data_IF_332956957528
#
_entry.id   IF_332956957528
#
_cell.length_a   1.000
_cell.length_b   1.000
_cell.length_c   1.000
_cell.angle_alpha   90.00
_cell.angle_beta   90.00
_cell.angle_gamma   90.00
#
_symmetry.space_group_name_H-M   'P 1'
#
loop_
_entity.id
_entity.type
_entity.pdbx_description
1 polymer ?
#
# COMPACT_ATOMS: atom_id res chain seq x y z
N UNK A 1 -16.23 -17.75 -7.84
CA UNK A 1 -14.91 -16.43 -7.80
C UNK A 1 -15.08 -14.81 -7.76
N UNK A 2 -16.24 -14.88 -9.02
CA UNK A 2 -16.30 -13.37 -8.94
C UNK A 2 -16.97 -12.80 -7.51
N UNK A 3 -17.59 -13.27 -6.84
CA UNK A 3 -18.07 -12.98 -5.46
C UNK A 3 -16.38 -12.57 -4.86
N UNK A 4 -15.81 -13.75 -4.08
CA UNK A 4 -14.42 -13.49 -4.14
C UNK A 4 -13.85 -12.29 -4.25
N UNK A 5 -13.92 -12.50 -5.71
CA UNK A 5 -12.81 -11.04 -6.31
C UNK A 5 -13.76 -9.95 -5.83
N UNK A 6 -14.73 -9.77 -5.65
CA UNK A 6 -15.68 -8.25 -5.78
C UNK A 6 -15.57 -8.37 -4.38
N UNK A 7 -15.12 -9.04 -3.26
CA UNK A 7 -15.12 -8.65 -1.99
C UNK A 7 -13.71 -8.58 -1.70
N UNK A 8 -12.82 -9.10 -2.41
CA UNK A 8 -11.48 -8.64 -2.21
C UNK A 8 -10.91 -7.44 -2.83
N UNK A 9 -11.60 -6.87 -3.86
CA UNK A 9 -11.42 -5.36 -4.09
C UNK A 9 -11.98 -4.48 -3.08
N UNK A 10 -13.50 -4.76 -3.21
CA UNK A 10 -14.08 -3.83 -1.98
C UNK A 10 -13.11 -3.47 -0.73
N UNK A 11 -12.55 -4.57 0.00
CA UNK A 11 -11.40 -4.56 1.37
C UNK A 11 -10.67 -3.88 0.94
N UNK A 12 -10.08 -4.41 -0.25
CA UNK A 12 -8.38 -3.70 -0.56
C UNK A 12 -8.37 -1.96 -0.84
N UNK A 13 -9.89 -1.67 -1.53
CA UNK A 13 -10.01 -0.16 -1.52
C UNK A 13 -10.41 0.32 -0.27
N UNK A 14 -11.11 -0.71 0.64
CA UNK A 14 -11.24 0.14 1.97
C UNK A 14 -10.13 0.63 2.94
N UNK A 15 -9.01 -0.41 3.05
CA UNK A 15 -7.72 -0.17 3.76
C UNK A 15 -6.97 0.31 2.64
N UNK A 16 -6.92 0.65 1.65
CA UNK A 16 -5.89 1.70 1.49
C UNK A 16 -6.46 3.02 0.91
N UNK A 17 -7.68 3.46 1.80
CA UNK A 17 -8.17 4.61 2.03
C UNK A 17 -7.90 4.75 3.38
N UNK A 18 -8.02 3.71 4.58
CA UNK A 18 -7.81 4.18 6.16
C UNK A 18 -6.18 4.34 5.89
N UNK A 19 -5.50 3.89 5.07
CA UNK A 19 -3.74 4.25 5.15
C UNK A 19 -3.87 5.90 4.49
N UNK A 20 -4.62 6.16 3.55
CA UNK A 20 -4.66 7.59 3.06
C UNK A 20 -4.94 8.58 4.09
N UNK A 21 -5.81 8.18 5.12
CA UNK A 21 -6.33 9.10 5.86
C UNK A 21 -5.27 9.24 6.96
N UNK A 22 -4.62 8.09 7.26
CA UNK A 22 -3.55 8.32 8.46
C UNK A 22 -2.31 9.19 7.65
N UNK A 23 -1.85 9.11 6.48
CA UNK A 23 -1.05 9.74 5.74
C UNK A 23 -1.16 11.15 5.94
N UNK A 24 -3.00 11.51 5.67
CA UNK A 24 -3.35 12.73 5.67
C UNK A 24 -3.24 13.60 6.84
N UNK A 25 -3.71 13.15 8.14
CA UNK A 25 -3.36 13.48 9.43
C UNK A 25 -2.21 13.77 9.84
N UNK A 26 -1.17 12.81 9.41
CA UNK A 26 0.14 12.97 9.65
C UNK A 26 0.60 14.37 9.22
N UNK A 27 0.55 14.71 7.89
CA UNK A 27 0.64 16.25 7.25
C UNK A 27 -0.04 17.41 8.47
N UNK A 28 -1.30 17.06 8.15
CA UNK A 28 -2.67 18.26 9.42
C UNK A 28 -1.71 18.42 10.86
N UNK A 29 -0.74 17.48 11.22
CA UNK A 29 -0.81 17.50 12.62
C UNK A 29 0.92 17.64 12.24
N UNK A 30 1.53 18.64 11.57
CA UNK A 30 3.09 19.47 11.50
C UNK A 30 4.05 18.02 11.44
N UNK A 31 3.63 17.26 10.54
CA UNK A 31 4.16 15.79 10.34
C UNK A 31 4.72 15.00 11.27
N UNK A 32 3.53 14.83 12.54
CA UNK A 32 3.50 14.28 13.39
C UNK A 32 2.60 12.64 13.43
N UNK A 33 3.35 11.48 13.45
CA UNK A 33 2.09 10.07 13.24
C UNK A 33 2.24 10.17 14.15
N UNK A 34 1.14 8.77 14.48
CA UNK A 34 0.46 8.01 15.54
C UNK A 34 1.24 6.67 14.81
N UNK A 35 2.35 6.04 15.39
CA UNK A 35 3.36 4.51 14.84
C UNK A 35 2.19 3.63 14.96
N UNK A 36 1.74 3.44 16.48
CA UNK A 36 0.69 2.25 15.94
C UNK A 36 -0.09 2.13 14.90
N UNK A 37 -1.17 3.43 14.85
CA UNK A 37 -2.28 3.45 13.77
C UNK A 37 -1.52 3.34 12.74
N UNK A 38 -0.59 3.80 12.06
CA UNK A 38 0.48 3.28 10.92
C UNK A 38 0.55 2.40 10.81
N UNK A 39 1.72 1.39 11.60
CA UNK A 39 1.82 -0.22 11.49
C UNK A 39 0.37 -0.78 11.15
N UNK A 40 -1.02 -0.31 11.92
CA UNK A 40 -2.43 -0.90 11.98
C UNK A 40 -2.82 -1.01 10.19
N UNK A 41 -2.32 0.19 9.56
CA UNK A 41 -3.16 0.34 8.43
C UNK A 41 -1.89 -0.12 6.94
N UNK A 42 -0.68 0.18 7.16
CA UNK A 42 0.26 -0.50 6.61
C UNK A 42 0.11 -1.80 6.56
N UNK A 43 -0.15 -3.14 7.82
CA UNK A 43 -0.38 -4.22 7.98
C UNK A 43 -1.41 -4.60 7.11
N UNK A 44 -2.64 -3.81 7.40
CA UNK A 44 -4.01 -3.73 6.99
C UNK A 44 -3.91 -3.96 5.25
N UNK A 45 -3.21 -3.28 4.83
CA UNK A 45 -3.17 -3.16 3.03
C UNK A 45 -2.03 -3.93 2.83
N UNK A 46 -1.06 -4.41 3.82
CA UNK A 46 -0.28 -5.66 3.26
C UNK A 46 -1.15 -6.78 3.83
N UNK A 47 -1.84 -7.19 4.53
CA UNK A 47 -2.69 -8.27 4.27
C UNK A 47 -3.22 -8.19 2.80
N UNK A 48 -4.19 -7.50 2.39
CA UNK A 48 -4.55 -7.39 1.15
C UNK A 48 -3.80 -7.42 0.15
N UNK A 49 -3.10 -7.47 0.04
CA UNK A 49 -1.68 -7.58 -1.16
C UNK A 49 -1.51 -8.69 -1.16
N UNK A 50 -1.14 -9.81 -0.11
CA UNK A 50 -0.83 -10.79 0.39
C UNK A 50 -1.95 -11.56 -0.48
N UNK A 51 -3.15 -11.90 0.10
CA UNK A 51 -4.44 -12.19 -0.28
C UNK A 51 -4.76 -12.02 -1.72
N UNK A 52 -4.06 -10.69 -2.63
CA UNK A 52 -4.47 -10.34 -4.24
C UNK A 52 -3.15 -11.87 -4.13
N UNK A 53 -1.82 -12.29 -4.11
CA UNK A 53 -1.16 -13.35 -4.44
C UNK A 53 -1.89 -14.47 -4.45
N UNK A 54 -2.13 -14.70 -3.00
CA UNK A 54 -2.79 -15.93 -2.88
C UNK A 54 -4.04 -16.46 -3.58
N UNK A 55 -4.77 -15.40 -3.79
CA UNK A 55 -5.91 -15.76 -4.82
C UNK A 55 -5.45 -15.45 -6.53
N UNK A 56 -3.83 -15.66 -6.68
CA UNK A 56 -3.59 -15.97 -8.02
C UNK A 56 -4.00 -14.41 -8.62
N UNK A 57 -4.33 -13.62 -7.98
CA UNK A 57 -4.51 -12.69 -9.04
C UNK A 57 -3.14 -11.54 -9.32
N UNK A 58 -1.76 -11.57 -8.67
CA UNK A 58 -0.80 -11.04 -9.11
C UNK A 58 0.80 -12.06 -8.37
N UNK A 59 1.54 -11.76 -9.85
CA UNK A 59 2.63 -12.74 -9.68
C UNK A 59 3.58 -11.51 -8.55
N UNK A 60 4.57 -12.01 -7.59
CA UNK A 60 5.55 -11.11 -6.65
C UNK A 60 6.33 -10.64 -8.07
N UNK A 61 6.98 -11.81 -8.65
CA UNK A 61 7.96 -11.44 -9.40
C UNK A 61 7.62 -9.96 -10.86
N UNK A 62 6.15 -9.92 -10.86
CA UNK A 62 5.86 -8.61 -11.29
C UNK A 62 5.52 -7.69 -10.53
N UNK A 63 5.49 -7.72 -9.62
CA UNK A 63 5.05 -6.69 -8.22
C UNK A 63 6.27 -6.40 -7.83
N UNK A 64 7.75 -7.13 -7.96
CA UNK A 64 9.03 -6.83 -7.49
C UNK A 64 9.35 -5.93 -8.28
N UNK A 65 9.11 -6.26 -9.74
CA UNK A 65 9.68 -5.67 -11.16
C UNK A 65 9.23 -3.89 -11.04
N UNK A 66 8.03 -3.64 -10.79
CA UNK A 66 7.13 -2.52 -10.51
C UNK A 66 7.68 -1.57 -9.13
N UNK A 67 8.30 -2.36 -8.18
CA UNK A 67 8.37 -2.00 -7.08
C UNK A 67 10.32 -1.01 -7.37
N UNK A 68 10.63 -2.22 -8.43
CA UNK A 68 11.86 -1.34 -8.67
C UNK A 68 11.98 0.28 -9.77
N UNK A 69 11.20 -0.20 -10.70
CA UNK A 69 10.61 1.12 -11.15
C UNK A 69 10.43 1.85 -10.82
N UNK A 70 9.33 2.02 -9.69
CA UNK A 70 8.96 2.82 -8.83
C UNK A 70 10.02 4.04 -7.94
N UNK A 71 10.78 2.84 -7.50
CA UNK A 71 12.18 3.61 -7.14
C UNK A 71 12.75 4.33 -7.83
N UNK A 72 13.51 3.78 -8.85
CA UNK A 72 14.21 4.62 -9.77
C UNK A 72 13.14 5.59 -10.21
N UNK A 73 12.24 5.65 -10.79
CA UNK A 73 11.07 7.29 -10.32
C UNK A 73 11.19 8.51 -9.28
N UNK A 74 11.37 7.67 -8.68
CA UNK A 74 11.09 8.45 -6.75
C UNK A 74 12.72 9.19 -7.02
N UNK A 75 13.62 8.26 -7.66
CA UNK A 75 15.29 9.12 -7.10
C UNK A 75 14.90 9.84 -8.09
N UNK A 76 14.16 10.44 -9.07
CA UNK A 76 14.05 11.37 -10.02
C UNK A 76 13.24 12.56 -9.42
N UNK A 77 12.08 12.37 -8.79
CA UNK A 77 11.25 13.41 -8.58
C UNK A 77 10.91 13.47 -7.26
N UNK A 78 11.64 12.84 -6.21
CA UNK A 78 12.00 12.82 -4.94
C UNK A 78 12.79 12.76 -4.27
N UNK A 79 13.08 12.94 -3.08
CA UNK A 79 14.12 12.87 -2.05
C UNK A 79 14.22 11.60 -1.55
N UNK A 80 13.01 10.58 -1.70
CA UNK A 80 13.11 9.99 -0.79
C UNK A 80 13.74 8.53 -0.78
N UNK A 81 15.05 8.40 -2.22
CA UNK A 81 15.41 7.09 -2.71
C UNK A 81 16.75 7.98 -3.37
N UNK A 82 17.81 7.27 -2.78
CA UNK A 82 19.15 8.11 -3.02
C UNK A 82 19.80 6.69 -3.80
N UNK A 83 20.93 7.12 -4.49
CA UNK A 83 21.84 6.03 -5.49
C UNK A 83 22.82 5.43 -4.54
#
# INVERSE_FOLDING_TARGET
MKDKLQELMTITMEECGELIQECSKAIRCDNYYDYEKLVEEVGDVQCMIDLLHEFDLISWDDVNDRVQMKREKLKKWSGLVED
#
